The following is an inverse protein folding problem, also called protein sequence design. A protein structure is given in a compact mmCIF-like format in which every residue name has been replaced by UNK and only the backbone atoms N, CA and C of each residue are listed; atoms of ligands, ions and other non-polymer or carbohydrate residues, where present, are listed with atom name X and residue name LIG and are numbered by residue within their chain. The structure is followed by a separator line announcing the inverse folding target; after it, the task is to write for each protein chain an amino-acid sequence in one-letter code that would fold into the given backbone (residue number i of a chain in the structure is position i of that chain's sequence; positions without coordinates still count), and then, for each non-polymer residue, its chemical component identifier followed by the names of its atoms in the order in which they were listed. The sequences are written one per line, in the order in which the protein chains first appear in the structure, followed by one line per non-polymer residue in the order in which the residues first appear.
data_IF_083935772614
#
_entry.id   IF_083935772614
#
_cell.length_a   1.000
_cell.length_b   1.000
_cell.length_c   1.000
_cell.angle_alpha   90.00
_cell.angle_beta   90.00
_cell.angle_gamma   90.00
#
_symmetry.space_group_name_H-M   'P 1'
#
loop_
_entity.id
_entity.type
_entity.pdbx_description
1 polymer ?
#
# COMPACT_ATOMS: atom_id res chain seq x y z
N UNK A 1 -44.45 -3.22 0.92
CA UNK A 1 -43.72 -3.38 -0.29
C UNK A 1 -43.58 -2.56 -1.15
N UNK A 2 -44.91 -1.75 -1.08
CA UNK A 2 -45.36 -0.78 -2.68
C UNK A 2 -44.64 0.79 -2.26
N UNK A 3 -44.01 0.81 -1.52
CA UNK A 3 -44.28 2.52 -0.99
C UNK A 3 -42.63 2.89 -0.80
N UNK A 4 -41.69 2.40 -1.14
CA UNK A 4 -39.87 2.56 -1.16
C UNK A 4 -39.13 3.18 -2.44
N UNK A 5 -40.10 3.04 -3.83
CA UNK A 5 -39.56 3.29 -5.07
C UNK A 5 -40.31 4.75 -5.58
N UNK A 6 -40.35 6.02 -4.23
CA UNK A 6 -40.14 7.21 -5.44
C UNK A 6 -39.83 8.46 -4.32
N UNK A 7 -38.72 8.40 -4.00
CA UNK A 7 -38.55 9.57 -3.17
C UNK A 7 -37.06 10.41 -4.08
N UNK A 8 -38.09 11.37 -4.78
CA UNK A 8 -37.47 12.39 -5.72
C UNK A 8 -36.62 13.45 -4.43
N UNK A 9 -35.11 14.01 -5.14
CA UNK A 9 -35.03 15.57 -4.47
C UNK A 9 -36.05 16.18 -3.86
N UNK A 10 -35.44 16.19 -2.21
CA UNK A 10 -35.94 16.80 -1.48
C UNK A 10 -34.86 17.22 -0.49
N UNK A 11 -33.53 18.31 -0.84
CA UNK A 11 -32.55 19.01 0.06
C UNK A 11 -33.47 19.17 1.37
N UNK A 12 -33.55 18.31 2.60
CA UNK A 12 -34.26 18.66 3.99
C UNK A 12 -32.90 19.19 4.73
N UNK A 13 -32.86 20.48 5.28
CA UNK A 13 -32.14 20.59 6.14
C UNK A 13 -32.24 20.23 7.33
N UNK A 14 -31.45 19.45 8.28
CA UNK A 14 -31.48 18.54 9.28
C UNK A 14 -30.89 19.85 10.54
N UNK A 15 -31.66 20.69 11.07
CA UNK A 15 -31.04 21.56 11.88
C UNK A 15 -30.68 20.72 13.75
N UNK A 16 -29.28 21.03 13.50
CA UNK A 16 -29.02 20.20 15.22
C UNK A 16 -28.07 20.79 15.37
N UNK A 17 -28.61 21.96 16.94
CA UNK A 17 -27.53 22.64 17.67
C UNK A 17 -26.85 24.06 16.91
N UNK A 18 -27.07 24.51 15.67
CA UNK A 18 -26.68 26.07 15.42
C UNK A 18 -25.54 26.00 14.62
N UNK A 19 -24.54 24.85 13.93
CA UNK A 19 -24.19 24.58 13.30
C UNK A 19 -24.37 24.34 11.90
N UNK A 20 -24.17 25.33 10.57
CA UNK A 20 -24.65 24.54 9.75
C UNK A 20 -23.47 24.08 9.21
N UNK A 21 -23.25 22.57 9.12
CA UNK A 21 -22.30 22.08 7.99
C UNK A 21 -22.84 21.82 6.90
N UNK A 22 -22.32 22.55 5.56
CA UNK A 22 -22.48 21.61 4.39
C UNK A 22 -22.04 20.48 4.54
N UNK A 23 -22.98 19.80 3.69
CA UNK A 23 -22.47 18.52 3.33
C UNK A 23 -21.75 18.79 1.97
N UNK A 24 -20.27 18.42 2.62
CA UNK A 24 -19.89 18.34 1.22
C UNK A 24 -20.11 17.12 0.56
N UNK A 25 -20.04 17.17 -0.90
CA UNK A 25 -19.98 15.88 -1.18
C UNK A 25 -18.80 15.26 -1.56
N UNK A 26 -19.08 14.08 -0.30
CA UNK A 26 -17.92 13.22 -0.45
C UNK A 26 -18.03 12.38 -1.04
N UNK A 27 -17.42 12.22 -2.06
CA UNK A 27 -17.33 11.43 -3.58
C UNK A 27 -16.78 9.56 -2.46
N UNK A 28 -17.89 9.02 -2.34
CA UNK A 28 -17.38 7.75 -1.56
C UNK A 28 -16.70 6.69 -2.43
N UNK A 29 -16.00 6.25 -3.08
CA UNK A 29 -15.15 5.19 -3.71
C UNK A 29 -14.74 4.37 -2.82
N UNK A 30 -14.76 3.35 -3.04
CA UNK A 30 -14.41 2.07 -2.42
C UNK A 30 -13.15 2.35 -2.62
N UNK A 31 -12.35 2.45 -1.21
CA UNK A 31 -10.70 2.54 -0.54
C UNK A 31 -10.00 1.26 -1.05
N UNK A 32 -8.71 2.09 -1.23
CA UNK A 32 -7.60 1.14 -1.46
C UNK A 32 -6.54 1.81 -1.72
N UNK A 33 -5.35 1.22 -1.06
CA UNK A 33 -3.84 1.68 -1.29
C UNK A 33 -3.78 1.18 -2.48
N UNK A 34 -3.79 0.62 -3.40
CA UNK A 34 -3.17 -0.71 -4.25
C UNK A 34 -3.71 0.28 -5.51
N UNK A 35 -2.19 0.77 -6.34
CA UNK A 35 -2.50 1.33 -7.61
C UNK A 35 -3.53 0.54 -8.64
N UNK A 36 -3.10 -0.45 -8.60
CA UNK A 36 -3.22 -1.74 -9.58
C UNK A 36 -5.01 -1.84 -9.41
N UNK A 37 -5.33 -1.93 -8.35
CA UNK A 37 -6.61 -2.10 -8.01
C UNK A 37 -7.56 -1.38 -8.45
N UNK A 38 -6.85 0.57 -8.65
CA UNK A 38 -7.57 1.82 -8.75
C UNK A 38 -7.92 2.06 -10.29
N UNK A 39 -6.57 1.05 -11.13
CA UNK A 39 -6.46 0.84 -12.47
C UNK A 39 -7.53 0.24 -12.94
N UNK A 40 -7.81 -1.39 -12.54
CA UNK A 40 -8.94 -2.06 -12.65
C UNK A 40 -9.78 -1.28 -13.00
N UNK A 41 -10.29 -0.28 -11.93
CA UNK A 41 -11.80 0.45 -12.05
C UNK A 41 -11.87 1.13 -13.23
N UNK A 42 -10.93 1.51 -13.68
CA UNK A 42 -11.16 2.57 -15.29
C UNK A 42 -11.23 1.63 -16.50
N UNK A 43 -12.11 1.76 -17.40
CA UNK A 43 -12.67 0.93 -18.41
C UNK A 43 -11.66 1.53 -19.53
N UNK A 44 -11.17 0.86 -20.15
CA UNK A 44 -10.53 0.88 -21.50
C UNK A 44 -9.14 0.50 -21.67
N UNK A 45 -8.45 0.63 -22.49
CA UNK A 45 -6.53 0.01 -22.45
C UNK A 45 -6.09 1.28 -22.70
N UNK A 46 -6.33 1.95 -22.65
CA UNK A 46 -5.35 3.18 -22.92
C UNK A 46 -6.34 4.41 -21.84
N UNK A 47 -5.00 5.03 -20.48
CA UNK A 47 -5.59 5.90 -19.99
C UNK A 47 -4.19 7.47 -20.27
N UNK A 48 -4.99 8.43 -20.39
CA UNK A 48 -4.17 9.34 -20.85
C UNK A 48 -3.68 9.18 -19.62
N UNK A 49 -2.03 9.63 -19.59
CA UNK A 49 -1.30 10.02 -18.21
C UNK A 49 -0.96 8.62 -17.27
N UNK A 50 -1.12 7.45 -17.92
CA UNK A 50 -1.13 6.66 -17.47
C UNK A 50 -0.30 5.44 -18.58
N UNK A 51 0.84 5.19 -18.10
CA UNK A 51 1.28 3.56 -18.68
C UNK A 51 1.38 2.22 -17.93
N UNK A 52 1.06 1.14 -18.46
CA UNK A 52 1.23 0.46 -17.53
C UNK A 52 2.04 -1.27 -18.45
N UNK A 53 2.83 -1.65 -17.40
CA UNK A 53 3.74 -2.61 -17.93
C UNK A 53 3.41 -3.73 -17.23
N UNK A 54 3.20 -5.04 -17.43
CA UNK A 54 3.04 -6.39 -17.10
C UNK A 54 4.17 -7.47 -17.35
N UNK A 55 4.39 -8.26 -16.47
CA UNK A 55 5.38 -9.48 -16.82
C UNK A 55 5.34 -10.43 -15.78
N UNK A 56 5.90 -11.88 -16.20
CA UNK A 56 5.62 -12.71 -15.42
C UNK A 56 6.73 -13.70 -15.28
N UNK A 57 7.42 -14.46 -14.49
CA UNK A 57 8.61 -15.17 -14.21
C UNK A 57 7.24 -16.69 -14.18
N UNK A 58 7.63 -17.04 -15.39
CA UNK A 58 7.38 -18.57 -15.53
C UNK A 58 7.05 -19.54 -14.98
N UNK A 59 8.65 -19.48 -14.22
CA UNK A 59 9.19 -20.65 -13.19
C UNK A 59 8.60 -20.51 -11.56
N UNK A 60 8.04 -19.45 -11.43
CA UNK A 60 7.80 -18.65 -10.05
C UNK A 60 6.28 -18.65 -10.06
N UNK A 61 5.86 -18.06 -10.72
CA UNK A 61 4.65 -17.36 -11.27
C UNK A 61 4.26 -16.24 -10.49
N UNK A 62 5.32 -15.63 -10.04
CA UNK A 62 5.38 -13.96 -9.65
C UNK A 62 5.40 -13.12 -10.93
N UNK A 63 4.19 -12.56 -10.93
CA UNK A 63 3.63 -11.31 -11.74
C UNK A 63 3.96 -9.85 -11.10
N UNK A 64 4.25 -8.96 -11.93
CA UNK A 64 4.52 -7.88 -11.49
C UNK A 64 3.87 -6.85 -12.44
N UNK A 65 3.16 -6.03 -12.53
CA UNK A 65 2.58 -5.08 -12.98
C UNK A 65 2.96 -3.94 -12.86
N UNK A 66 3.34 -3.17 -13.38
CA UNK A 66 4.09 -1.56 -13.45
C UNK A 66 2.91 -0.52 -13.85
N UNK A 67 2.43 0.39 -13.00
CA UNK A 67 1.59 1.38 -12.57
C UNK A 67 2.38 2.50 -13.26
N UNK A 68 2.67 3.36 -14.15
CA UNK A 68 3.37 4.57 -13.56
C UNK A 68 2.25 5.48 -14.60
N UNK A 69 2.02 6.63 -13.25
CA UNK A 69 1.37 7.53 -13.99
C UNK A 69 1.94 9.00 -13.61
N UNK A 70 2.03 9.09 -15.12
CA UNK A 70 2.82 9.85 -15.82
C UNK A 70 2.88 11.87 -15.49
N UNK A 71 1.56 12.22 -15.03
CA UNK A 71 1.14 13.41 -15.25
C UNK A 71 0.32 13.73 -14.62
N UNK A 72 -0.47 15.24 -14.43
CA UNK A 72 -1.60 15.27 -13.26
C UNK A 72 -3.03 14.78 -13.97
N UNK A 73 -3.21 14.26 -15.35
CA UNK A 73 -4.14 13.45 -16.13
C UNK A 73 -4.73 12.09 -15.55
N UNK A 74 -2.83 11.74 -15.38
CA UNK A 74 -3.34 10.32 -15.27
C UNK A 74 -3.34 10.24 -13.48
N UNK A 75 -3.30 11.30 -12.67
CA UNK A 75 -3.32 11.53 -11.28
C UNK A 75 -4.73 11.44 -10.94
N UNK A 76 -5.15 12.24 -11.94
CA UNK A 76 -7.13 12.57 -11.52
C UNK A 76 -7.37 11.27 -12.50
N UNK A 77 -7.62 10.73 -13.17
CA UNK A 77 -7.93 9.94 -13.79
C UNK A 77 -8.03 8.44 -12.71
N UNK A 78 -6.89 8.39 -12.27
CA UNK A 78 -6.75 7.19 -10.96
C UNK A 78 -6.73 7.15 -9.80
N UNK A 79 -6.65 8.74 -8.99
CA UNK A 79 -7.06 9.02 -7.84
C UNK A 79 -5.31 8.89 -7.02
N UNK A 80 -4.03 8.99 -7.87
CA UNK A 80 -3.16 8.33 -7.24
C UNK A 80 -1.81 9.49 -7.56
N UNK A 81 -0.93 9.50 -6.52
CA UNK A 81 0.09 10.86 -6.93
C UNK A 81 0.95 10.57 -8.31
N UNK A 82 1.40 11.25 -9.20
CA UNK A 82 2.98 11.30 -9.96
C UNK A 82 3.48 10.36 -9.58
N UNK A 83 4.02 9.25 -9.77
CA UNK A 83 5.25 8.26 -9.82
C UNK A 83 4.61 6.63 -10.06
N UNK A 84 5.79 6.35 -10.14
CA UNK A 84 5.51 4.78 -10.32
C UNK A 84 5.19 3.63 -9.44
N UNK A 85 4.50 2.80 -9.81
CA UNK A 85 3.60 1.88 -8.77
C UNK A 85 3.80 0.31 -9.20
N UNK A 86 4.90 -0.63 -8.18
CA UNK A 86 5.41 -1.74 -8.94
C UNK A 86 4.60 -3.09 -8.21
N UNK A 87 3.54 -3.68 -8.86
CA UNK A 87 2.89 -4.24 -8.02
C UNK A 87 3.31 -5.88 -8.51
N UNK A 88 3.95 -6.82 -7.12
CA UNK A 88 4.37 -7.98 -7.00
C UNK A 88 3.00 -8.79 -6.74
N UNK A 89 2.32 -9.62 -7.44
CA UNK A 89 1.82 -10.59 -7.14
C UNK A 89 1.95 -12.13 -7.21
N UNK A 90 1.98 -12.71 -5.86
CA UNK A 90 2.90 -13.76 -5.54
C UNK A 90 2.07 -14.98 -4.82
N UNK A 91 0.95 -15.48 -5.27
CA UNK A 91 0.15 -16.35 -5.14
C UNK A 91 0.67 -17.10 -4.10
N UNK A 92 1.38 -18.09 -4.09
CA UNK A 92 2.10 -18.72 -2.87
C UNK A 92 2.82 -18.21 -2.01
N UNK A 93 2.94 -17.32 -1.81
CA UNK A 93 3.49 -16.12 -0.62
C UNK A 93 2.67 -16.95 1.26
N UNK A 94 1.45 -17.33 0.37
CA UNK A 94 -0.14 -17.59 1.72
C UNK A 94 0.41 -18.76 2.35
N UNK A 95 1.49 -19.67 1.38
CA UNK A 95 2.09 -20.82 1.79
C UNK A 95 3.23 -20.30 2.95
N UNK A 96 3.51 -21.52 3.66
CA UNK A 96 5.04 -21.81 4.46
C UNK A 96 5.81 -22.35 3.60
N UNK A 97 6.61 -21.56 2.52
CA UNK A 97 7.66 -21.81 1.46
C UNK A 97 8.53 -21.10 1.60
N UNK A 98 9.99 -21.48 2.05
CA UNK A 98 10.77 -20.96 2.64
C UNK A 98 11.86 -20.47 1.51
N UNK A 99 11.69 -21.76 0.24
CA UNK A 99 12.63 -20.98 -0.90
C UNK A 99 12.03 -20.26 -1.63
N UNK A 100 10.42 -20.14 -1.94
CA UNK A 100 9.17 -19.23 -2.26
C UNK A 100 9.48 -17.65 -1.95
N UNK A 101 9.69 -17.88 -0.53
CA UNK A 101 10.05 -16.35 0.14
C UNK A 101 11.22 -15.76 -0.30
N UNK A 102 12.46 -17.07 -0.27
CA UNK A 102 13.48 -15.92 -0.93
C UNK A 102 13.65 -15.68 -2.50
N UNK A 103 12.42 -16.65 -3.43
CA UNK A 103 12.36 -15.73 -4.81
C UNK A 103 11.88 -14.66 -5.00
N UNK A 104 10.73 -14.08 -4.43
CA UNK A 104 10.04 -13.12 -3.79
C UNK A 104 10.61 -12.74 -3.64
N UNK A 105 11.93 -12.29 -2.27
CA UNK A 105 12.86 -11.52 -1.89
C UNK A 105 14.16 -10.84 -2.96
N UNK A 106 14.57 -11.80 -3.81
CA UNK A 106 15.41 -11.83 -5.08
C UNK A 106 14.53 -10.72 -5.88
N UNK A 107 13.62 -10.73 -5.95
CA UNK A 107 12.60 -10.28 -6.93
C UNK A 107 12.19 -8.53 -6.48
N UNK A 108 12.12 -8.43 -5.25
CA UNK A 108 11.51 -7.18 -4.87
C UNK A 108 13.15 -6.73 -4.55
N UNK A 109 14.35 -7.17 -4.69
CA UNK A 109 15.58 -6.28 -4.10
C UNK A 109 15.87 -6.09 -5.53
N UNK A 110 15.50 -6.43 -6.86
CA UNK A 110 16.06 -5.91 -7.69
C UNK A 110 14.61 -4.96 -8.66
N UNK A 111 13.50 -5.08 -7.88
CA UNK A 111 12.96 -3.82 -8.28
C UNK A 111 13.19 -2.96 -7.61
N UNK A 112 13.65 -2.60 -6.02
CA UNK A 112 14.32 -2.07 -5.24
C UNK A 112 15.11 -1.12 -5.36
N UNK A 113 16.26 -1.91 -6.00
CA UNK A 113 17.20 -1.20 -6.63
C UNK A 113 17.17 -0.68 -8.18
N UNK A 114 16.32 -1.10 -9.00
CA UNK A 114 16.03 -0.38 -10.06
C UNK A 114 15.53 0.90 -9.75
N UNK A 115 14.28 1.13 -8.33
CA UNK A 115 14.34 2.29 -7.83
C UNK A 115 15.24 3.46 -7.69
N UNK A 116 16.00 2.65 -6.79
CA UNK A 116 17.00 3.54 -6.03
C UNK A 116 17.58 4.03 -7.35
N UNK A 117 18.23 3.02 -8.35
CA UNK A 117 18.93 3.49 -9.52
C UNK A 117 18.22 5.02 -10.24
N UNK A 118 16.96 4.95 -10.30
CA UNK A 118 16.44 5.98 -10.94
C UNK A 118 16.62 7.39 -10.20
N UNK A 119 16.21 6.93 -8.79
CA UNK A 119 16.42 8.55 -8.37
C UNK A 119 18.41 8.66 -8.17
N UNK A 120 19.25 7.59 -8.89
CA UNK A 120 20.71 8.24 -8.64
C UNK A 120 21.23 7.82 -7.63
N UNK A 121 20.79 7.09 -6.73
CA UNK A 121 21.28 6.09 -5.34
C UNK A 121 22.05 5.24 -5.20
N UNK A 122 23.14 5.63 -6.33
CA UNK A 122 24.07 4.38 -6.70
C UNK A 122 25.26 4.50 -5.54
N UNK A 123 26.15 3.63 -5.12
CA UNK A 123 27.20 3.70 -4.49
C UNK A 123 28.53 4.30 -5.58
N UNK A 124 28.05 3.55 -6.83
CA UNK A 124 29.26 3.81 -7.36
C UNK A 124 29.15 5.45 -8.11
N UNK A 125 28.31 5.54 -8.19
CA UNK A 125 27.89 6.97 -8.46
C UNK A 125 27.96 7.78 -7.79
N UNK A 126 27.61 8.02 -6.19
CA UNK A 126 27.77 8.28 -5.30
C UNK A 126 29.32 8.76 -4.77
N UNK A 127 29.94 7.58 -4.99
CA UNK A 127 31.29 7.43 -4.55
C UNK A 127 31.33 7.29 -3.00
N UNK A 128 29.88 6.91 -2.58
CA UNK A 128 29.94 6.56 -1.13
C UNK A 128 28.74 5.55 -0.98
N UNK A 129 29.01 4.99 0.20
CA UNK A 129 27.66 4.06 0.47
C UNK A 129 26.47 4.89 0.52
N UNK A 130 25.09 4.61 0.02
CA UNK A 130 24.23 4.89 -0.13
C UNK A 130 23.77 4.89 1.65
N UNK A 131 23.28 6.18 2.41
CA UNK A 131 22.39 6.47 3.24
C UNK A 131 20.88 6.27 3.39
N UNK A 132 20.34 5.09 4.07
CA UNK A 132 18.98 4.81 3.84
C UNK A 132 18.07 4.72 5.39
N UNK A 133 17.23 5.42 5.26
CA UNK A 133 16.22 5.34 6.72
C UNK A 133 15.54 4.17 6.18
N UNK A 134 14.89 3.43 7.12
CA UNK A 134 13.63 2.40 7.15
C UNK A 134 13.15 2.80 8.17
N UNK A 135 11.76 2.77 7.76
CA UNK A 135 10.48 3.43 8.56
C UNK A 135 9.94 2.49 8.82
N UNK A 136 9.46 1.96 9.54
CA UNK A 136 8.73 0.57 9.95
C UNK A 136 6.67 1.65 10.73
N UNK A 137 6.04 1.39 9.43
CA UNK A 137 4.74 2.12 10.08
C UNK A 137 3.75 1.30 10.31
N UNK A 138 2.83 1.62 11.26
CA UNK A 138 1.59 1.01 12.12
C UNK A 138 2.62 1.11 13.43
N UNK A 139 1.31 0.32 13.80
CA UNK A 139 0.72 -0.03 15.35
C UNK A 139 1.50 -1.86 15.38
N UNK A 140 2.65 -1.62 16.58
CA UNK A 140 3.22 -3.26 16.80
C UNK A 140 2.25 -4.07 17.96
N UNK A 141 1.47 -3.31 18.21
CA UNK A 141 0.37 -4.00 19.39
C UNK A 141 -1.33 -4.98 18.35
N UNK A 142 -0.84 -4.07 17.24
CA UNK A 142 -2.35 -4.39 16.58
C UNK A 142 -1.62 -5.25 15.24
N UNK A 143 -1.79 -6.82 15.18
CA UNK A 143 -0.87 -7.97 13.99
C UNK A 143 -0.97 -6.95 12.93
N UNK A 144 -2.50 -6.64 12.25
CA UNK A 144 -2.97 -6.61 10.68
C UNK A 144 -1.78 -5.29 10.35
N UNK A 145 -1.26 -4.49 11.61
CA UNK A 145 -1.01 -3.39 11.51
C UNK A 145 0.78 -3.08 11.48
N UNK A 146 1.07 -4.24 11.74
CA UNK A 146 2.41 -4.45 12.62
C UNK A 146 2.96 -4.67 11.89
N UNK A 147 3.44 -4.74 10.36
CA UNK A 147 4.09 -5.07 9.31
C UNK A 147 5.51 -4.55 9.36
N UNK A 148 5.24 -3.14 9.47
CA UNK A 148 6.59 -2.12 9.39
C UNK A 148 7.36 -2.35 10.31
N UNK A 149 6.80 -2.58 11.89
CA UNK A 149 7.59 -2.53 13.07
C UNK A 149 8.21 -4.15 12.82
N UNK A 150 7.12 -4.92 12.74
CA UNK A 150 8.28 -5.91 12.23
C UNK A 150 9.56 -6.81 11.58
N UNK A 151 9.18 -6.46 10.25
CA UNK A 151 10.23 -5.73 8.82
C UNK A 151 11.82 -4.92 10.04
N UNK A 152 11.47 -4.00 10.88
CA UNK A 152 12.41 -3.49 11.46
C UNK A 152 13.24 -4.40 12.26
N UNK A 153 12.56 -5.35 12.75
CA UNK A 153 13.23 -6.13 13.94
C UNK A 153 14.33 -7.40 13.40
N UNK A 154 13.74 -7.29 11.90
CA UNK A 154 14.52 -8.21 10.86
C UNK A 154 15.74 -7.67 10.64
N UNK A 155 16.04 -6.37 10.61
CA UNK A 155 16.32 -5.19 9.66
C UNK A 155 17.85 -4.93 10.11
N UNK A 156 19.54 -5.40 9.87
CA UNK A 156 20.43 -5.21 10.10
C UNK A 156 20.94 -3.60 10.10
N UNK A 157 21.20 -2.46 10.82
CA UNK A 157 21.13 -1.98 10.64
C UNK A 157 22.64 -1.54 11.12
N UNK A 158 23.46 -0.49 10.38
CA UNK A 158 24.68 -0.27 10.10
C UNK A 158 25.43 0.84 9.69
N UNK A 159 24.17 2.12 10.57
CA UNK A 159 24.95 2.92 10.52
C UNK A 159 25.79 3.71 11.49
N UNK A 160 26.13 2.41 12.82
CA UNK A 160 26.63 2.96 13.64
C UNK A 160 28.03 2.44 13.20
N UNK A 161 28.35 2.09 12.08
CA UNK A 161 29.60 1.66 11.66
C UNK A 161 30.38 2.71 11.07
N UNK A 162 29.82 3.38 10.11
CA UNK A 162 30.04 4.67 9.67
C UNK A 162 30.42 5.97 10.74
N UNK A 163 30.06 5.56 11.66
CA UNK A 163 30.10 6.56 12.90
C UNK A 163 31.36 6.11 13.59
N UNK A 164 31.71 4.52 13.24
CA UNK A 164 32.70 4.36 14.58
C UNK A 164 33.71 4.20 13.73
N UNK A 165 34.01 3.82 12.39
CA UNK A 165 34.74 3.32 11.41
C UNK A 165 35.49 4.24 10.47
N UNK A 166 34.26 5.40 10.05
CA UNK A 166 34.27 6.13 9.08
C UNK A 166 33.62 5.78 7.34
N UNK A 167 32.92 6.54 6.72
CA UNK A 167 32.36 6.36 5.58
C UNK A 167 33.57 5.02 4.55
N UNK A 168 34.73 5.30 4.78
CA UNK A 168 36.22 4.85 4.17
C UNK A 168 35.78 3.32 4.58
N UNK A 169 35.70 2.54 5.10
CA UNK A 169 35.62 1.78 6.17
C UNK A 169 34.17 0.86 5.74
N UNK A 170 33.25 1.68 5.68
CA UNK A 170 31.88 1.29 5.05
C UNK A 170 31.95 0.62 3.60
N UNK A 171 32.17 1.38 2.67
CA UNK A 171 32.89 1.68 1.20
C UNK A 171 33.67 0.25 0.91
N UNK A 172 34.90 0.06 1.90
CA UNK A 172 36.39 -0.97 1.74
C UNK A 172 35.26 -2.19 2.12
N UNK A 173 34.47 -2.22 2.92
CA UNK A 173 34.13 -3.54 3.09
C UNK A 173 32.72 -3.78 2.13
N UNK A 174 32.03 -2.94 1.89
CA UNK A 174 30.54 -3.08 1.04
C UNK A 174 29.46 -3.09 1.80
N UNK A 175 29.95 -2.33 3.09
CA UNK A 175 28.25 -2.05 4.22
C UNK A 175 27.51 -0.84 3.37
N UNK A 176 26.17 -0.57 3.20
CA UNK A 176 25.47 0.35 3.14
C UNK A 176 25.60 0.87 4.39
N UNK A 177 24.89 2.33 4.62
CA UNK A 177 25.19 3.27 5.79
C UNK A 177 23.03 2.56 5.90
N UNK A 178 22.78 1.85 7.11
CA UNK A 178 21.24 1.09 7.12
C UNK A 178 21.00 2.00 8.40
N UNK A 179 19.96 2.55 8.61
CA UNK A 179 18.88 3.35 9.91
C UNK A 179 17.82 2.62 10.02
N UNK A 180 17.29 2.49 11.09
CA UNK A 180 15.63 2.32 11.07
C UNK A 180 14.96 2.75 12.62
N UNK A 181 13.85 3.15 12.26
CA UNK A 181 12.78 3.78 13.44
C UNK A 181 11.38 2.73 13.06
N UNK A 182 10.29 2.82 14.09
CA UNK A 182 9.38 2.69 14.33
C UNK A 182 9.15 3.65 14.86
N UNK A 183 8.23 4.63 14.02
CA UNK A 183 7.72 5.92 15.08
C UNK A 183 6.66 5.61 15.57
N UNK A 184 5.91 4.88 15.90
CA UNK A 184 4.21 4.52 15.96
C UNK A 184 3.50 4.62 15.71
N UNK A 185 1.92 5.16 15.95
CA UNK A 185 1.17 5.61 15.79
C UNK A 185 0.62 6.99 16.51
N UNK A 186 -0.04 8.02 15.84
CA UNK A 186 -0.53 9.35 16.63
C UNK A 186 -1.31 9.00 18.11
N UNK A 187 -2.01 8.05 18.19
CA UNK A 187 -2.39 7.52 19.38
C UNK A 187 -1.68 7.10 20.61
N UNK A 188 -0.24 6.60 20.32
CA UNK A 188 0.48 6.37 21.48
C UNK A 188 1.31 7.55 21.50
N UNK A 189 1.94 7.82 20.46
CA UNK A 189 2.91 9.16 20.66
C UNK A 189 2.52 10.91 20.81
N UNK A 190 1.49 10.92 20.25
CA UNK A 190 0.98 12.53 20.40
C UNK A 190 1.20 13.34 18.94
N UNK A 191 2.33 12.21 18.55
CA UNK A 191 2.49 13.65 16.84
C UNK A 191 2.20 12.97 15.96
N UNK A 192 2.74 13.70 15.01
CA UNK A 192 2.25 13.18 13.69
C UNK A 192 3.34 12.54 13.15
N UNK A 193 3.45 11.18 12.15
CA UNK A 193 4.58 10.72 11.70
C UNK A 193 5.57 11.70 10.91
N UNK A 194 5.16 12.17 10.18
CA UNK A 194 5.88 13.51 9.19
C UNK A 194 6.78 14.56 10.17
N UNK A 195 6.45 14.51 11.61
CA UNK A 195 7.04 15.47 12.39
C UNK A 195 8.47 14.62 13.09
N UNK A 196 8.07 14.00 13.66
CA UNK A 196 9.28 12.55 13.71
C UNK A 196 9.76 12.52 12.90
N UNK A 197 9.84 12.04 11.69
CA UNK A 197 10.99 11.84 10.61
C UNK A 197 11.76 12.99 9.89
N UNK A 198 11.26 14.04 10.07
CA UNK A 198 11.72 15.48 9.81
C UNK A 198 12.58 15.53 10.36
N UNK A 199 12.56 15.27 12.36
CA UNK A 199 13.92 15.40 13.03
C UNK A 199 15.07 14.14 12.84
N UNK A 200 14.63 13.33 12.85
CA UNK A 200 15.38 11.87 12.35
C UNK A 200 16.25 12.18 11.37
N UNK A 201 15.18 12.92 10.24
CA UNK A 201 16.25 13.03 8.83
C UNK A 201 17.44 14.41 8.93
N UNK A 202 16.71 15.56 9.93
CA UNK A 202 17.65 16.29 9.84
C UNK A 202 18.80 15.59 10.33
N UNK A 203 18.90 14.91 11.35
CA UNK A 203 20.25 14.59 12.42
C UNK A 203 20.97 13.16 11.48
N UNK A 204 20.14 12.41 11.40
CA UNK A 204 20.83 11.07 10.50
C UNK A 204 20.97 11.79 8.72
N UNK A 205 20.37 12.31 8.24
CA UNK A 205 20.51 12.81 6.81
C UNK A 205 21.14 11.84 5.86
N UNK A 206 19.67 10.76 5.83
CA UNK A 206 20.00 10.00 4.78
C UNK A 206 19.91 10.22 3.56
N UNK A 207 20.12 9.69 2.14
CA UNK A 207 19.71 9.92 1.34
C UNK A 207 18.65 9.40 0.70
N UNK A 208 17.92 8.16 0.67
CA UNK A 208 16.41 7.91 0.95
C UNK A 208 16.02 7.30 2.18
N UNK A 209 14.29 7.49 2.35
CA UNK A 209 13.66 6.75 3.07
C UNK A 209 13.18 5.65 2.37
N UNK A 210 13.20 4.25 2.80
CA UNK A 210 11.94 3.03 2.61
C UNK A 210 11.42 3.06 3.97
N UNK A 211 9.77 3.39 3.23
CA UNK A 211 8.90 3.41 4.45
C UNK A 211 7.88 2.38 4.18
N UNK A 212 7.43 0.95 5.28
CA UNK A 212 7.25 0.12 5.56
C UNK A 212 5.93 0.37 6.12
N UNK A 213 4.98 -0.52 5.11
CA UNK A 213 3.37 -0.25 5.79
C UNK A 213 2.32 -1.55 5.59
N UNK A 214 1.35 -1.60 6.58
CA UNK A 214 0.30 -2.47 6.27
C UNK A 214 -0.87 -1.55 5.34
N UNK A 215 -1.06 -1.86 4.35
CA UNK A 215 -2.24 -1.46 3.21
C UNK A 215 -3.51 -2.09 3.54
N UNK A 216 -4.54 -1.26 3.00
CA UNK A 216 -5.81 -1.70 2.73
C UNK A 216 -6.27 -2.47 1.36
N UNK A 217 -6.99 -3.61 0.88
CA UNK A 217 -6.76 -3.72 -0.26
C UNK A 217 -8.74 -3.72 -0.66
N UNK A 218 -9.10 -3.68 -1.53
CA UNK A 218 -10.13 -4.12 -2.11
C UNK A 218 -10.84 -5.02 -2.16
N UNK A 219 -9.98 -5.92 -2.32
CA UNK A 219 -10.13 -7.36 -3.04
C UNK A 219 -9.10 -8.50 -1.80
N UNK A 220 -10.14 -9.72 -1.30
CA UNK A 220 -9.72 -10.47 -0.66
C UNK A 220 -8.56 -11.44 -0.99
N UNK A 221 -8.51 -11.36 -2.17
CA UNK A 221 -7.35 -11.76 -3.01
C UNK A 221 -6.05 -11.97 -2.98
N UNK A 222 -6.42 -10.65 -2.53
CA UNK A 222 -4.53 -9.75 -2.45
C UNK A 222 -4.05 -9.58 -1.25
N UNK A 223 -5.22 -10.48 -0.14
CA UNK A 223 -4.25 -10.51 1.25
C UNK A 223 -3.30 -11.29 1.41
N UNK A 224 -1.99 -10.28 1.73
CA UNK A 224 -0.76 -11.27 2.13
C UNK A 224 -0.06 -11.89 0.74
N UNK A 225 -0.74 -11.74 0.15
CA UNK A 225 0.18 -12.16 -1.31
C UNK A 225 0.12 -10.92 -2.27
N UNK A 226 0.45 -9.69 -2.13
CA UNK A 226 0.75 -8.59 -3.11
C UNK A 226 1.54 -8.03 -2.43
N UNK A 227 2.55 -7.24 -3.03
CA UNK A 227 3.40 -6.55 -2.11
C UNK A 227 3.20 -5.08 -3.54
N UNK A 228 3.22 -4.06 -2.33
CA UNK A 228 3.36 -2.83 -4.27
C UNK A 228 4.75 -1.73 -3.79
N UNK A 229 5.54 -1.52 -4.58
CA UNK A 229 6.35 -0.93 -4.24
C UNK A 229 5.98 0.68 -4.84
N UNK A 230 6.38 1.96 -4.47
CA UNK A 230 6.12 3.35 -5.17
C UNK A 230 6.96 4.42 -4.35
N UNK A 231 7.55 5.26 -5.59
CA UNK A 231 8.35 6.27 -5.67
C UNK A 231 7.46 7.56 -5.13
N UNK A 232 6.28 7.44 -5.28
CA UNK A 232 5.13 8.93 -5.11
C UNK A 232 4.74 8.84 -3.62
N UNK A 233 5.76 7.95 -2.88
CA UNK A 233 5.56 8.21 -1.26
C UNK A 233 4.81 7.02 -0.56
N UNK A 234 4.08 7.81 0.33
CA UNK A 234 3.06 6.80 1.29
C UNK A 234 1.87 7.92 1.75
N UNK A 235 0.75 7.60 2.02
CA UNK A 235 -0.08 8.09 2.87
C UNK A 235 -0.91 7.43 4.13
N UNK A 236 -0.15 7.21 5.55
CA UNK A 236 -0.53 6.45 6.34
C UNK A 236 -1.86 6.09 6.45
N UNK A 237 -2.78 4.95 6.44
CA UNK A 237 -3.64 4.83 6.89
C UNK A 237 -4.96 5.66 5.98
N UNK A 238 -4.92 5.62 4.78
CA UNK A 238 -5.33 6.55 3.66
C UNK A 238 -6.90 5.04 3.80
N UNK A 239 -6.41 3.52 3.46
CA UNK A 239 -6.83 3.02 2.87
C UNK A 239 -8.22 2.83 4.31
N UNK A 240 -7.62 2.90 5.50
CA UNK A 240 -8.64 2.94 6.47
C UNK A 240 -9.41 4.35 6.69
N UNK A 241 -9.65 4.96 6.20
CA UNK A 241 -10.20 6.41 6.04
C UNK A 241 -9.30 7.76 7.50
N UNK A 242 -8.20 7.22 7.47
CA UNK A 242 -7.29 7.76 8.40
C UNK A 242 -6.68 8.98 7.18
N UNK A 243 -6.61 10.74 7.32
CA UNK A 243 -6.03 11.44 7.09
C UNK A 243 -4.64 11.58 8.00
N UNK A 244 -3.68 11.17 7.45
CA UNK A 244 -2.47 12.18 7.95
C UNK A 244 -1.74 12.76 7.19
N UNK A 245 -0.37 13.38 7.50
CA UNK A 245 0.30 13.68 6.62
C UNK A 245 0.67 12.83 5.47
N UNK A 246 1.27 13.04 4.20
CA UNK A 246 1.61 12.10 3.51
C UNK A 246 3.36 11.97 3.80
N UNK A 247 4.09 11.01 3.44
CA UNK A 247 5.07 11.37 3.54
C UNK A 247 6.02 10.86 1.83
N UNK A 248 6.30 11.96 1.72
CA UNK A 248 6.92 11.81 0.40
C UNK A 248 7.95 12.84 -0.08
N UNK A 249 8.66 12.66 -1.31
CA UNK A 249 9.91 13.52 -1.38
C UNK A 249 9.37 15.39 -1.07
N UNK A 250 8.62 15.75 -1.38
CA UNK A 250 7.68 17.40 -0.59
C UNK A 250 7.93 17.19 0.38
N UNK A 251 7.72 16.63 1.54
CA UNK A 251 7.13 16.80 2.72
C UNK A 251 8.38 16.41 3.72
N UNK A 252 9.55 15.59 3.17
CA UNK A 252 10.32 15.18 4.18
C UNK A 252 11.85 15.62 3.73
N UNK A 253 11.91 16.28 1.82
CA UNK A 253 13.16 16.25 1.39
C UNK A 253 13.88 15.97 1.22
N UNK A 254 13.85 14.29 1.02
CA UNK A 254 14.52 13.37 0.57
C UNK A 254 13.68 12.21 -0.41
N UNK A 255 14.00 11.44 -1.23
CA UNK A 255 13.25 10.49 -1.81
C UNK A 255 12.95 9.85 -0.99
N UNK A 256 11.84 9.30 -0.84
CA UNK A 256 10.95 8.28 -0.53
C UNK A 256 10.30 7.16 -1.38
N UNK A 257 10.61 5.61 -0.89
CA UNK A 257 9.82 4.76 -1.57
C UNK A 257 9.59 3.51 -1.10
N UNK A 258 8.10 3.77 -1.04
CA UNK A 258 7.20 3.00 0.14
C UNK A 258 7.28 1.49 -0.55
N UNK A 259 7.16 0.68 0.49
CA UNK A 259 7.10 -0.96 0.53
C UNK A 259 5.36 -0.99 1.31
N UNK A 260 4.16 -1.54 0.82
CA UNK A 260 3.09 -1.92 1.40
C UNK A 260 2.63 -3.46 1.08
N UNK A 261 2.08 -4.29 2.31
CA UNK A 261 1.48 -4.97 1.59
C UNK A 261 0.03 -5.14 2.41
N UNK A 262 -0.88 -5.25 1.73
CA UNK A 262 -2.20 -5.68 2.04
C UNK A 262 -2.79 -6.68 3.17
N UNK A 263 -3.18 -6.11 4.21
CA UNK A 263 -3.34 -6.67 5.24
C UNK A 263 -4.77 -7.26 5.70
N UNK A 264 -5.25 -6.26 5.60
CA UNK A 264 -6.95 -5.54 5.84
C UNK A 264 -7.31 -5.86 4.59
N UNK A 265 -9.11 -6.27 4.71
CA UNK A 265 -10.26 -5.62 3.42
C UNK A 265 -11.14 -5.37 4.45
N UNK A 266 -12.53 -4.09 3.53
CA UNK A 266 -13.44 -3.48 4.72
C UNK A 266 -14.67 -4.58 4.29
N UNK A 267 -15.10 -4.91 5.20
CA UNK A 267 -16.06 -5.70 5.25
C UNK A 267 -17.37 -5.54 3.86
N UNK A 268 -17.32 -4.12 3.81
CA UNK A 268 -18.37 -4.02 2.56
C UNK A 268 -17.92 -4.17 1.44
N UNK A 269 -16.44 -4.23 1.05
CA UNK A 269 -16.43 -5.01 0.18
C UNK A 269 -16.14 -6.60 -0.33
N UNK A 270 -15.94 -7.48 1.25
CA UNK A 270 -16.00 -8.35 0.89
C UNK A 270 -17.76 -8.90 0.23
N UNK A 271 -18.99 -8.41 1.37
CA UNK A 271 -20.09 -8.62 0.62
C UNK A 271 -20.12 -7.71 -0.54
N UNK A 272 -20.01 -6.67 -1.37
CA UNK A 272 -19.90 -6.69 -2.44
C UNK A 272 -19.17 -7.49 -3.53
N UNK A 273 -18.07 -8.09 -3.49
CA UNK A 273 -17.73 -8.98 -4.60
C UNK A 273 -18.31 -10.30 -4.14
N UNK A 274 -19.01 -10.60 -3.00
CA UNK A 274 -19.88 -11.99 -2.43
C UNK A 274 -21.02 -11.58 -3.33
N UNK A 275 -21.89 -10.55 -3.63
CA UNK A 275 -22.95 -10.37 -4.56
C UNK A 275 -22.43 -10.21 -5.83
N UNK A 276 -21.48 -9.42 -6.03
CA UNK A 276 -20.91 -9.93 -7.66
C UNK A 276 -20.50 -10.84 -8.14
N UNK A 277 -20.04 -11.98 -7.66
CA UNK A 277 -19.97 -13.67 -7.70
C UNK A 277 -21.27 -13.96 -7.67
N UNK A 278 -22.66 -13.88 -6.74
CA UNK A 278 -23.37 -14.43 -6.77
C UNK A 278 -24.26 -14.31 -8.44
N UNK A 279 -24.21 -13.04 -8.38
CA UNK A 279 -25.27 -12.45 -9.62
C UNK A 279 -24.47 -13.17 -10.75
N UNK A 280 -22.98 -13.49 -11.24
CA UNK A 280 -22.02 -14.17 -12.25
C UNK A 280 -22.88 -15.64 -12.54
N UNK A 281 -23.21 -16.53 -10.90
CA UNK A 281 -23.34 -17.38 -11.01
C UNK A 281 -24.88 -17.78 -10.86
N UNK A 282 -25.80 -16.68 -11.14
CA UNK A 282 -27.22 -17.06 -11.75
C UNK A 282 -27.40 -16.88 -12.80
N UNK A 283 -26.23 -15.64 -13.77
CA UNK A 283 -26.49 -16.10 -14.82
C UNK A 283 -25.79 -17.24 -15.56
N UNK A 284 -24.78 -17.83 -15.20
CA UNK A 284 -24.24 -18.81 -16.07
C UNK A 284 -25.61 -20.19 -15.70
N UNK A 285 -26.32 -19.85 -14.42
CA UNK A 285 -27.35 -21.21 -14.53
C UNK A 285 -28.48 -20.79 -15.02
N UNK A 286 -28.87 -19.79 -15.91
CA UNK A 286 -29.52 -19.41 -16.76
C UNK A 286 -30.99 -18.79 -15.98
N UNK A 287 -30.51 -18.12 -15.15
CA UNK A 287 -31.54 -17.44 -13.70
C UNK A 287 -31.77 -15.94 -14.29
N UNK A 288 -32.29 -15.32 -15.45
CA UNK A 288 -31.73 -14.25 -15.91
C UNK A 288 -32.71 -12.79 -15.09
N UNK A 289 -33.59 -13.26 -14.53
CA UNK A 289 -34.24 -12.27 -13.55
C UNK A 289 -33.85 -11.70 -12.86
N UNK A 290 -32.97 -12.10 -11.94
CA UNK A 290 -32.95 -11.80 -10.76
C UNK A 290 -31.48 -11.11 -10.77
N UNK A 291 -30.55 -11.38 -11.62
CA UNK A 291 -29.58 -10.72 -12.31
C UNK A 291 -29.39 -9.53 -12.75
N UNK A 292 -30.08 -8.93 -13.52
CA UNK A 292 -30.60 -7.58 -13.99
C UNK A 292 -31.00 -6.79 -13.21
N UNK A 293 -31.67 -6.65 -12.30
CA UNK A 293 -31.75 -5.63 -11.15
C UNK A 293 -30.59 -4.95 -10.63
N UNK A 294 -29.95 -5.85 -10.22
CA UNK A 294 -28.42 -5.66 -9.70
C UNK A 294 -27.37 -5.01 -10.19
N UNK A 295 -27.18 -5.88 -11.89
CA UNK A 295 -26.52 -5.12 -13.13
C UNK A 295 -26.47 -3.87 -13.55
N UNK A 296 -27.75 -3.23 -13.29
CA UNK A 296 -27.81 -2.08 -13.91
C UNK A 296 -27.97 -0.50 -12.34
N UNK A 297 -26.97 -1.00 -11.20
CA UNK A 297 -26.56 -0.46 -10.87
C UNK A 297 -25.17 -0.26 -11.26
N UNK A 298 -24.33 0.85 -10.97
CA UNK A 298 -23.19 0.82 -10.76
C UNK A 298 -22.64 0.28 -9.82
N UNK A 299 -21.28 -0.46 -10.34
CA UNK A 299 -20.15 -0.89 -8.79
C UNK A 299 -20.07 -0.19 -8.15
N UNK A 300 -19.64 1.14 -7.72
CA UNK A 300 -20.38 2.41 -7.36
C UNK A 300 -21.48 2.41 -6.12
N UNK A 301 -22.36 2.42 -6.98
CA UNK A 301 -23.87 2.41 -6.96
C UNK A 301 -24.29 1.37 -5.60
N UNK A 302 -23.65 -0.10 -5.85
CA UNK A 302 -23.57 -1.25 -5.17
C UNK A 302 -23.38 -1.44 -3.89
N UNK A 303 -21.47 -0.70 -3.95
CA UNK A 303 -20.54 -0.59 -3.45
C UNK A 303 -21.59 0.48 -1.86
N UNK A 304 -21.99 1.64 -2.49
CA UNK A 304 -22.47 2.55 -1.62
C UNK A 304 -23.42 1.95 -0.56
N UNK A 305 -24.53 1.24 -1.56
CA UNK A 305 -25.59 0.70 -1.00
C UNK A 305 -25.59 0.09 -0.04
N UNK A 306 -24.52 -1.22 -0.12
CA UNK A 306 -24.20 -2.67 1.19
C UNK A 306 -23.54 -1.83 2.20
N UNK A 307 -22.65 -0.30 1.65
CA UNK A 307 -21.90 0.18 2.98
C UNK A 307 -22.99 0.92 3.98
N UNK A 308 -24.07 1.60 3.21
CA UNK A 308 -25.55 2.00 3.96
C UNK A 308 -26.06 1.75 4.43
N UNK A 309 -26.16 0.69 4.14
CA UNK A 309 -26.85 -0.52 5.10
C UNK A 309 -26.31 -1.19 5.95
N UNK A 310 -24.92 -1.41 6.03
CA UNK A 310 -23.71 -2.20 7.06
C UNK A 310 -23.51 -1.17 8.19
N UNK A 311 -23.23 -0.31 7.71
CA UNK A 311 -22.15 1.00 8.31
C UNK A 311 -23.20 1.45 9.73
N UNK A 312 -24.65 1.38 9.95
CA UNK A 312 -25.47 1.82 11.01
C UNK A 312 -25.06 0.49 11.42
N UNK A 313 -25.40 -0.60 11.22
CA UNK A 313 -25.53 -1.70 12.13
C UNK A 313 -23.95 -2.05 13.06
N UNK A 314 -22.90 -2.07 12.34
CA UNK A 314 -21.60 -2.93 12.06
C UNK A 314 -20.62 -2.22 12.40
N UNK A 315 -20.48 -0.40 12.60
CA UNK A 315 -19.62 0.30 12.23
C UNK A 315 -18.76 -0.04 10.76
N UNK A 316 -17.51 0.86 10.77
CA UNK A 316 -16.31 0.50 9.79
C UNK A 316 -15.70 -0.74 10.03
N UNK A 317 -15.66 -2.00 9.65
CA UNK A 317 -15.37 -2.94 10.42
C UNK A 317 -14.27 -3.54 8.85
N UNK A 318 -13.45 -3.94 9.66
CA UNK A 318 -11.81 -4.24 8.75
C UNK A 318 -11.62 -5.98 8.99
N UNK A 319 -11.44 -6.99 7.71
CA UNK A 319 -11.57 -8.57 8.20
C UNK A 319 -10.14 -8.77 8.02
N UNK A 320 -9.34 -9.87 8.55
CA UNK A 320 -7.95 -10.06 8.23
C UNK A 320 -8.10 -11.71 8.00
N UNK A 321 -7.18 -12.36 7.30
CA UNK A 321 -6.73 -13.79 7.27
C UNK A 321 -6.83 -14.26 8.91
N UNK A 322 -7.33 -15.42 8.79
CA UNK A 322 -6.85 -15.88 10.22
C UNK A 322 -5.41 -16.00 10.37
N UNK A 323 -4.82 -16.60 9.70
CA UNK A 323 -3.59 -16.87 10.15
C UNK A 323 -2.92 -15.42 9.97
N UNK A 324 -3.16 -14.58 9.92
CA UNK A 324 -2.30 -12.73 10.10
C UNK A 324 -1.40 -12.67 10.66
N UNK A 325 -0.84 -13.68 11.75
CA UNK A 325 -0.02 -13.59 12.34
C UNK A 325 1.15 -14.41 11.86
N UNK A 326 1.28 -15.50 11.38
CA UNK A 326 2.43 -16.29 10.72
C UNK A 326 2.17 -15.75 9.45
N UNK A 327 1.45 -14.87 8.53
CA UNK A 327 1.53 -14.09 7.61
C UNK A 327 2.58 -12.86 7.69
N UNK A 328 2.29 -11.70 8.49
CA UNK A 328 2.89 -11.19 8.38
C UNK A 328 4.45 -11.08 9.10
N UNK A 329 4.67 -11.94 10.08
CA UNK A 329 6.10 -12.78 10.71
C UNK A 329 6.73 -13.18 9.09
N UNK A 330 6.21 -14.10 8.33
CA UNK A 330 6.79 -14.55 7.03
C UNK A 330 7.57 -13.55 6.25
N UNK A 331 5.96 -12.70 5.60
CA UNK A 331 6.43 -11.18 5.14
C UNK A 331 7.65 -9.97 5.61
N UNK A 332 7.02 -9.92 6.72
CA UNK A 332 8.50 -9.08 7.53
C UNK A 332 9.96 -9.45 7.24
N UNK A 333 9.84 -10.71 7.02
CA UNK A 333 11.35 -11.59 6.97
C UNK A 333 11.44 -11.51 5.89
N UNK A 334 10.86 -12.00 4.75
CA UNK A 334 10.76 -11.53 3.16
C UNK A 334 11.21 -10.31 2.72
N UNK A 335 10.33 -9.10 3.35
CA UNK A 335 11.11 -7.76 3.22
C UNK A 335 12.26 -7.44 3.50
N UNK A 336 12.36 -7.83 4.69
CA UNK A 336 13.94 -7.46 4.75
C UNK A 336 15.08 -7.68 4.20
N UNK A 337 14.41 -9.22 3.83
CA UNK A 337 16.09 -10.01 2.94
C UNK A 337 16.15 -9.07 2.14
N UNK A 338 14.77 -8.98 1.30
CA UNK A 338 15.23 -7.96 0.17
C UNK A 338 15.74 -6.33 0.36
N UNK A 339 15.56 -6.10 1.36
CA UNK A 339 15.92 -4.69 1.58
C UNK A 339 17.56 -4.83 1.66
N UNK A 340 18.08 -6.05 2.69
CA UNK A 340 19.63 -6.34 2.50
C UNK A 340 19.86 -6.55 1.08
N UNK A 341 19.38 -7.59 0.43
CA UNK A 341 20.04 -8.01 -1.13
C UNK A 341 19.78 -6.87 -1.52
N UNK A 342 18.92 -5.29 -1.62
CA UNK A 342 18.96 -4.88 -2.22
C UNK A 342 20.44 -3.58 -2.28
N UNK A 343 20.65 -3.48 -1.00
CA UNK A 343 21.83 -2.59 -0.22
C UNK A 343 22.78 -2.90 0.00
N UNK A 344 23.04 -4.54 0.31
CA UNK A 344 24.35 -5.31 0.45
C UNK A 344 24.91 -6.01 -0.96
N UNK A 345 23.66 -6.10 -2.04
CA UNK A 345 24.26 -6.55 -2.96
C UNK A 345 25.03 -6.43 -3.75
N UNK A 346 25.72 -4.68 -3.87
CA UNK A 346 26.10 -4.12 -5.09
C UNK A 346 27.21 -4.39 -5.48
N UNK A 347 27.91 -5.69 -4.83
CA UNK A 347 29.08 -6.51 -5.61
C UNK A 347 29.09 -7.77 -6.18
N UNK A 348 28.44 -7.67 -7.11
CA UNK A 348 28.45 -9.18 -7.70
C UNK A 348 29.02 -8.99 -9.19
#
# INVERSE_FOLDING_TARGET
IHKLLFCEKNKEKVEIGGVFMRQADVEFTVRTDLALEEREKVQGSEIPGIRVREWEKEETGIRVTEVAVCDERGEKALGKPVGMYLTVEAASLAKKDDDYHREVSEELAGLLRGMLKEHGLETEKMGRPVRTLVVGLGNPEATPDALGPKVLEHLQATRHLELEYGTDFCRKHGYPVLSGITPGVMAQTGMETAEILKGVIAETRPDAVLAVDALAARSVRRLGVTIQLSDAGIHPGSGVGNHRNSLTRETLGVPVIAIGVPTVVGAAAIVHDTVGALVAALKEGGEAGYGDMVEHMDGRDQYQLIREVLEPQIGPMYVTPHNIDERVENLSFTISEAIHMALFGGNG
#
